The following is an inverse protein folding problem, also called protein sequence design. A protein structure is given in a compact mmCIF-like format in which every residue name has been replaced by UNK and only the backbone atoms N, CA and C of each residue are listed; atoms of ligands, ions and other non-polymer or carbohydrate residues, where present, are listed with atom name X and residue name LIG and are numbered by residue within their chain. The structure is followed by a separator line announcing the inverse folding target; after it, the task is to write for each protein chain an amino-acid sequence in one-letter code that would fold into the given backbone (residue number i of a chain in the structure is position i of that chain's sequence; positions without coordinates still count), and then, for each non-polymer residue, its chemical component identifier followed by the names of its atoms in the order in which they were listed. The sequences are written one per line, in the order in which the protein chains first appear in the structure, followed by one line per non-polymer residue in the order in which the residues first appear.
data_IF_825342415216
#
_entry.id   IF_825342415216
#
_cell.length_a   1.000
_cell.length_b   1.000
_cell.length_c   1.000
_cell.angle_alpha   90.00
_cell.angle_beta   90.00
_cell.angle_gamma   90.00
#
_symmetry.space_group_name_H-M   'P 1'
#
loop_
_entity.id
_entity.type
_entity.pdbx_description
1 polymer ?
#
# COMPACT_ATOMS: atom_id res chain seq x y z
N UNK A 1 -6.81 4.59 -19.96
CA UNK A 1 -5.80 4.59 -19.86
C UNK A 1 -4.67 4.25 -19.58
N UNK A 2 -3.47 4.83 -19.67
CA UNK A 2 -1.98 4.22 -19.92
C UNK A 2 -1.84 4.34 -18.56
N UNK A 3 -2.73 4.78 -17.08
CA UNK A 3 -2.47 4.30 -16.24
C UNK A 3 -3.29 3.39 -15.39
N UNK A 4 -3.92 2.35 -16.61
CA UNK A 4 -4.75 1.26 -15.99
C UNK A 4 -4.21 -0.05 -15.45
N UNK A 5 -4.93 -0.61 -14.10
CA UNK A 5 -3.68 -1.62 -13.62
C UNK A 5 -4.05 -3.10 -14.66
N UNK A 6 -4.94 -2.91 -15.53
CA UNK A 6 -5.37 -4.50 -15.96
C UNK A 6 -6.08 -5.73 -15.37
N UNK A 7 -6.94 -6.53 -15.93
CA UNK A 7 -8.14 -6.89 -14.86
C UNK A 7 -7.22 -8.04 -14.94
N UNK A 8 -6.22 -8.92 -14.91
CA UNK A 8 -5.62 -9.59 -14.50
C UNK A 8 -4.83 -9.11 -13.45
N UNK A 9 -4.16 -8.53 -13.71
CA UNK A 9 -3.65 -7.88 -12.23
C UNK A 9 -4.47 -7.61 -11.30
N UNK A 10 -5.32 -7.01 -11.02
CA UNK A 10 -6.42 -6.81 -10.18
C UNK A 10 -7.01 -7.98 -9.72
N UNK A 11 -7.05 -9.18 -10.30
CA UNK A 11 -7.20 -10.58 -10.03
C UNK A 11 -6.54 -10.94 -8.91
N UNK A 12 -5.45 -10.74 -9.22
CA UNK A 12 -4.06 -11.33 -8.43
C UNK A 12 -4.32 -10.46 -6.93
N UNK A 13 -4.47 -8.92 -7.47
CA UNK A 13 -5.00 -8.65 -5.96
C UNK A 13 -6.04 -9.08 -4.85
N UNK A 14 -6.77 -9.53 -5.65
CA UNK A 14 -7.84 -9.50 -4.53
C UNK A 14 -7.00 -10.84 -3.66
N UNK A 15 -6.41 -11.66 -3.88
CA UNK A 15 -5.57 -12.63 -2.84
C UNK A 15 -4.69 -12.24 -2.15
N UNK A 16 -4.34 -11.09 -1.89
CA UNK A 16 -3.33 -10.53 -1.15
C UNK A 16 -4.37 -9.64 0.10
N UNK A 17 -3.40 -9.84 1.05
CA UNK A 17 -4.35 -9.54 2.54
C UNK A 17 -4.11 -7.92 2.39
N UNK A 18 -2.43 -7.62 2.58
CA UNK A 18 -2.22 -5.71 1.83
C UNK A 18 -1.59 -5.55 1.07
N UNK A 19 -2.25 -4.60 0.89
CA UNK A 19 -1.03 -3.46 -0.47
C UNK A 19 -0.54 -2.41 -0.31
N UNK A 20 0.23 -2.06 -0.78
CA UNK A 20 1.84 -1.23 -0.57
C UNK A 20 1.44 -0.18 -1.83
N UNK A 21 0.99 0.69 -1.42
CA UNK A 21 1.37 2.39 -2.25
C UNK A 21 2.67 2.62 -2.66
N UNK A 22 3.44 2.27 -3.31
CA UNK A 22 4.99 2.74 -3.53
C UNK A 22 4.75 4.29 -4.19
N UNK A 23 4.99 5.22 -3.92
CA UNK A 23 4.76 6.42 -3.92
C UNK A 23 6.24 7.38 -4.18
N UNK A 24 6.35 7.82 -5.43
CA UNK A 24 7.67 8.46 -6.16
C UNK A 24 7.76 9.70 -5.34
N UNK A 25 8.15 9.94 -4.63
CA UNK A 25 8.57 11.33 -3.63
C UNK A 25 9.38 12.48 -4.52
N UNK A 26 9.39 12.11 -5.75
CA UNK A 26 11.22 12.57 -6.30
C UNK A 26 10.93 12.18 -7.95
N UNK A 27 9.59 12.16 -8.06
CA UNK A 27 9.75 11.76 -9.70
C UNK A 27 10.80 12.51 -10.69
N UNK A 28 11.02 11.78 -11.99
CA UNK A 28 12.02 11.70 -12.68
C UNK A 28 11.03 13.44 -13.33
N UNK A 29 9.91 13.00 -14.18
CA UNK A 29 8.90 14.06 -14.66
C UNK A 29 8.24 14.69 -13.59
N UNK A 30 8.59 15.65 -13.31
CA UNK A 30 8.23 17.08 -12.63
C UNK A 30 6.42 16.96 -12.72
N UNK A 31 6.26 16.82 -13.97
CA UNK A 31 4.76 16.86 -13.87
C UNK A 31 3.88 15.80 -13.53
N UNK A 32 4.57 14.56 -13.43
CA UNK A 32 3.95 13.32 -12.54
C UNK A 32 3.79 13.98 -11.25
N UNK A 33 2.33 13.75 -10.61
CA UNK A 33 1.49 14.03 -9.31
C UNK A 33 1.56 12.99 -8.23
N UNK A 34 2.48 12.42 -7.56
CA UNK A 34 2.47 11.34 -6.27
C UNK A 34 1.27 11.17 -6.11
N UNK A 35 -0.01 11.89 -5.92
CA UNK A 35 -0.97 12.31 -5.34
C UNK A 35 -1.59 11.59 -6.19
N UNK A 36 -2.33 12.08 -7.48
CA UNK A 36 -2.71 11.92 -8.99
C UNK A 36 -2.66 10.57 -8.66
N UNK A 37 -1.63 10.03 -8.94
CA UNK A 37 -1.08 8.02 -8.94
C UNK A 37 -1.99 7.56 -8.03
N UNK A 38 -1.72 7.91 -6.66
CA UNK A 38 -2.51 6.78 -5.92
C UNK A 38 -3.88 7.17 -6.20
N UNK A 39 -4.28 8.34 -6.22
CA UNK A 39 -6.04 8.88 -6.54
C UNK A 39 -6.26 7.38 -7.65
N UNK A 40 -5.60 7.71 -8.98
CA UNK A 40 -6.38 6.93 -9.94
C UNK A 40 -6.28 5.03 -9.19
N UNK A 41 -5.08 4.94 -8.83
CA UNK A 41 -4.91 3.48 -8.70
C UNK A 41 -6.25 2.98 -7.59
N UNK A 42 -6.45 3.83 -6.33
CA UNK A 42 -7.53 3.24 -5.45
C UNK A 42 -8.82 3.57 -6.06
N UNK A 43 -8.79 4.19 -7.46
CA UNK A 43 -10.28 4.18 -7.83
C UNK A 43 -10.82 3.13 -9.09
N UNK A 44 -9.03 2.43 -9.20
CA UNK A 44 -9.24 1.48 -10.27
C UNK A 44 -9.62 0.56 -9.16
N UNK A 45 -9.02 0.12 -8.22
CA UNK A 45 -9.59 -1.07 -7.05
C UNK A 45 -10.88 -0.82 -6.64
N UNK A 46 -11.36 0.09 -6.60
CA UNK A 46 -12.75 0.71 -5.93
C UNK A 46 -13.77 -0.19 -7.44
N UNK A 47 -13.31 -0.05 -8.35
CA UNK A 47 -14.03 -0.20 -9.56
C UNK A 47 -14.38 -1.49 -10.17
N UNK A 48 -12.87 -2.00 -9.31
CA UNK A 48 -12.63 -4.01 -9.71
C UNK A 48 -13.88 -4.45 -9.04
N UNK A 49 -14.09 -4.21 -7.58
CA UNK A 49 -14.67 -4.77 -6.49
C UNK A 49 -14.30 -3.90 -5.17
N UNK A 50 -15.49 -4.19 -4.72
CA UNK A 50 -15.45 -3.31 -3.66
C UNK A 50 -14.69 -4.20 -1.82
N UNK A 51 -14.80 -5.52 -2.51
CA UNK A 51 -13.80 -6.53 -1.70
C UNK A 51 -12.24 -5.50 -1.63
N UNK A 52 -11.45 -5.15 -2.84
CA UNK A 52 -10.86 -4.62 -3.53
C UNK A 52 -10.61 -3.29 -2.65
N UNK A 53 -11.25 -2.16 -3.41
CA UNK A 53 -11.34 -1.33 -2.79
C UNK A 53 -11.04 -0.83 -0.67
N UNK A 54 -11.78 -2.03 -0.52
CA UNK A 54 -11.76 -1.94 1.45
C UNK A 54 -10.55 -2.48 1.16
N UNK A 55 -9.73 -3.41 1.04
CA UNK A 55 -8.49 -3.99 1.37
C UNK A 55 -7.50 -2.74 2.40
N UNK A 56 -6.79 -3.72 2.86
CA UNK A 56 -5.41 -2.60 3.64
C UNK A 56 -5.10 -2.21 2.91
N UNK A 57 -4.42 -0.96 3.06
CA UNK A 57 -3.49 -0.44 2.49
C UNK A 57 -2.75 0.80 2.74
N UNK A 58 -1.01 0.54 2.89
CA UNK A 58 -0.27 1.17 3.94
C UNK A 58 0.42 1.91 2.57
N UNK A 59 0.71 3.02 2.90
CA UNK A 59 1.43 3.88 2.22
C UNK A 59 2.80 3.99 2.22
N UNK A 60 3.68 4.14 1.58
CA UNK A 60 4.98 4.00 1.23
C UNK A 60 5.68 4.87 0.20
N UNK A 61 5.97 6.30 1.15
CA UNK A 61 6.76 7.22 0.33
C UNK A 61 8.13 7.53 0.28
N UNK A 62 8.50 6.76 -0.92
CA UNK A 62 9.62 6.13 -1.73
C UNK A 62 10.78 7.41 -2.19
N UNK A 63 12.00 7.18 -2.33
CA UNK A 63 13.12 8.19 -3.12
C UNK A 63 13.46 9.46 -1.68
N UNK A 64 13.01 9.06 -0.48
CA UNK A 64 13.11 9.99 0.19
C UNK A 64 14.07 10.81 0.84
N UNK A 65 15.55 9.91 0.57
CA UNK A 65 16.75 10.82 0.40
C UNK A 65 16.96 12.07 -1.09
N UNK A 66 16.21 11.62 -1.76
CA UNK A 66 16.36 12.33 -2.67
C UNK A 66 15.38 13.65 -2.69
N UNK A 67 14.98 13.89 -2.08
CA UNK A 67 13.85 14.84 -1.18
C UNK A 67 14.48 15.76 -0.18
N UNK A 68 14.78 17.12 -0.85
CA UNK A 68 15.98 18.11 0.03
C UNK A 68 15.14 17.92 1.62
N UNK A 69 16.29 18.07 2.31
CA UNK A 69 15.57 18.19 3.84
C UNK A 69 15.09 18.85 4.38
N UNK A 70 15.32 20.26 3.77
CA UNK A 70 14.21 21.32 4.54
C UNK A 70 12.80 21.39 4.30
N UNK A 71 12.71 20.76 3.00
CA UNK A 71 10.86 20.72 2.75
C UNK A 71 10.67 19.16 2.90
N UNK A 72 11.64 18.43 3.07
CA UNK A 72 10.74 16.95 3.46
C UNK A 72 9.48 16.41 4.36
N UNK A 73 9.54 17.55 5.27
CA UNK A 73 8.39 17.05 6.55
C UNK A 73 7.51 18.12 5.19
N UNK A 74 6.99 19.19 4.64
CA UNK A 74 6.13 20.19 4.45
C UNK A 74 5.80 19.01 3.23
N UNK A 75 6.26 18.40 2.31
CA UNK A 75 6.40 17.99 1.38
C UNK A 75 5.33 16.56 1.62
N UNK A 76 5.59 15.52 2.01
CA UNK A 76 5.32 14.56 3.17
C UNK A 76 3.35 14.98 3.49
N UNK A 77 3.83 15.93 4.43
CA UNK A 77 2.39 16.22 5.13
C UNK A 77 1.18 16.88 4.01
N UNK A 78 1.92 17.37 3.10
CA UNK A 78 1.13 17.91 1.53
C UNK A 78 0.51 16.69 1.21
N UNK A 79 1.22 15.52 0.21
CA UNK A 79 0.97 14.65 0.01
C UNK A 79 0.04 13.66 1.12
N UNK A 80 0.44 13.32 2.41
CA UNK A 80 -1.14 12.90 2.99
C UNK A 80 -2.44 13.56 3.51
N UNK A 81 -2.16 14.97 2.96
CA UNK A 81 -3.47 15.80 3.19
C UNK A 81 -3.99 15.63 2.02
N UNK A 82 -3.73 15.71 1.22
CA UNK A 82 -4.22 15.82 -0.40
C UNK A 82 -4.83 14.52 -0.40
N UNK A 83 -3.78 13.29 0.24
CA UNK A 83 -4.95 12.13 0.00
C UNK A 83 -5.75 11.77 1.24
N UNK A 84 -5.87 12.65 2.16
CA UNK A 84 -6.83 12.45 3.53
C UNK A 84 -6.30 10.90 3.95
N UNK A 85 -5.12 9.99 4.08
CA UNK A 85 -4.71 9.64 4.42
C UNK A 85 -4.48 8.61 6.09
N UNK A 86 -5.21 8.35 6.27
CA UNK A 86 -5.38 7.40 7.65
C UNK A 86 -4.72 6.51 7.87
N UNK A 87 -4.26 5.64 6.90
CA UNK A 87 -3.23 4.15 7.56
C UNK A 87 -1.98 4.79 8.02
N UNK A 88 -1.12 3.09 8.02
CA UNK A 88 0.37 3.61 7.80
C UNK A 88 0.91 3.81 6.71
N UNK A 89 1.81 4.99 7.30
CA UNK A 89 2.76 5.52 5.98
C UNK A 89 4.18 5.05 6.23
N UNK A 90 5.14 4.87 5.73
CA UNK A 90 6.06 4.67 5.91
C UNK A 90 7.24 5.57 4.75
N UNK A 91 8.45 6.37 5.14
CA UNK A 91 9.23 6.15 4.44
C UNK A 91 10.46 5.94 4.29
N UNK A 92 11.01 5.56 3.07
CA UNK A 92 12.04 5.15 2.72
C UNK A 92 12.62 5.49 1.18
N UNK A 93 14.28 5.07 1.17
CA UNK A 93 14.42 4.74 0.15
C UNK A 93 15.04 3.93 -0.28
N UNK A 94 14.38 3.20 -0.97
CA UNK A 94 14.73 2.01 -1.89
C UNK A 94 16.51 1.64 -2.35
N UNK A 95 17.01 2.84 -2.85
CA UNK A 95 18.11 2.79 -3.10
C UNK A 95 19.47 3.03 -2.08
N UNK A 96 19.11 3.42 -0.67
CA UNK A 96 20.02 3.30 -0.10
C UNK A 96 20.10 2.57 1.45
N UNK A 97 18.19 1.99 1.41
CA UNK A 97 17.72 0.83 2.63
C UNK A 97 17.44 1.70 3.50
N UNK A 98 17.47 3.30 3.29
CA UNK A 98 16.57 3.71 4.44
C UNK A 98 15.48 3.55 4.83
N UNK A 99 14.88 2.59 6.28
CA UNK A 99 13.48 3.18 6.26
C UNK A 99 12.67 1.63 6.06
N UNK A 100 13.62 0.89 4.98
CA UNK A 100 13.00 -0.67 4.55
C UNK A 100 13.36 -1.56 5.70
N UNK A 101 14.08 -1.87 6.26
CA UNK A 101 13.78 -2.74 7.48
C UNK A 101 12.59 -2.79 8.38
N UNK A 102 12.28 -1.54 9.07
CA UNK A 102 11.24 -1.36 9.72
C UNK A 102 9.83 -1.35 8.65
N UNK A 103 10.03 -0.90 7.30
CA UNK A 103 8.78 -1.50 6.25
C UNK A 103 8.49 -3.11 6.49
N UNK A 104 9.71 -3.82 6.59
CA UNK A 104 9.78 -5.42 6.20
C UNK A 104 9.12 -5.93 7.21
N UNK A 105 9.95 -5.57 8.12
CA UNK A 105 9.63 -5.74 9.58
C UNK A 105 8.28 -5.50 10.28
N UNK A 106 7.39 -4.35 9.49
CA UNK A 106 5.97 -4.22 10.36
C UNK A 106 5.05 -5.07 9.20
N UNK A 107 5.43 -5.23 7.97
CA UNK A 107 4.97 -6.16 6.75
C UNK A 107 4.91 -7.82 7.33
N UNK A 108 6.11 -8.31 7.60
CA UNK A 108 5.85 -9.67 8.39
C UNK A 108 5.16 -9.65 9.55
N UNK A 109 4.95 -8.73 10.21
CA UNK A 109 4.18 -8.96 11.61
C UNK A 109 2.78 -8.92 10.99
N UNK A 110 2.67 -8.06 10.50
CA UNK A 110 0.90 -8.00 9.57
C UNK A 110 0.33 -9.06 8.97
N UNK A 111 0.88 -9.80 8.50
CA UNK A 111 0.84 -11.04 7.77
C UNK A 111 1.14 -12.60 8.87
N UNK A 112 1.97 -12.00 9.93
CA UNK A 112 1.80 -13.21 10.73
C UNK A 112 0.44 -12.93 11.42
N UNK A 113 0.07 -12.11 12.08
CA UNK A 113 -0.87 -11.19 12.74
C UNK A 113 -2.41 -12.29 11.76
N UNK A 114 -2.20 -11.73 10.60
CA UNK A 114 -3.22 -12.01 9.86
C UNK A 114 -3.40 -13.69 9.63
N UNK A 115 -2.73 -14.27 9.67
CA UNK A 115 -2.35 -15.94 9.97
C UNK A 115 -2.59 -16.58 10.79
N UNK A 116 -2.38 -16.03 11.89
CA UNK A 116 -2.89 -16.48 13.03
C UNK A 116 -4.29 -15.83 13.39
N UNK A 117 -4.87 -15.41 13.00
CA UNK A 117 -5.99 -14.62 12.82
C UNK A 117 -7.26 -15.74 11.73
N UNK A 118 -6.50 -15.96 11.04
CA UNK A 118 -7.29 -16.96 9.57
C UNK A 118 -6.93 -18.33 10.38
N UNK A 119 -5.98 -18.72 11.05
CA UNK A 119 -5.68 -19.96 11.90
C UNK A 119 -6.60 -20.03 13.09
N UNK A 120 -7.34 -19.02 13.71
CA UNK A 120 -8.18 -18.91 14.89
C UNK A 120 -9.43 -19.66 13.92
N UNK A 121 -9.86 -18.45 13.02
CA UNK A 121 -10.94 -18.84 12.24
C UNK A 121 -11.63 -19.83 11.84
N UNK A 122 -10.47 -20.73 11.06
CA UNK A 122 -10.51 -21.79 11.18
C UNK A 122 -10.89 -22.93 12.35
N UNK A 123 -10.02 -22.93 13.08
CA UNK A 123 -10.34 -23.52 14.60
C UNK A 123 -11.76 -23.43 14.83
N UNK A 124 -12.32 -22.15 15.30
CA UNK A 124 -13.71 -22.02 15.39
C UNK A 124 -14.85 -22.66 14.81
N UNK A 125 -14.28 -22.96 12.84
CA UNK A 125 -15.57 -23.18 12.52
C UNK A 125 -15.03 -24.53 11.62
N UNK A 126 -13.89 -25.06 12.19
CA UNK A 126 -13.40 -26.35 11.86
C UNK A 126 -14.28 -27.07 11.13
N UNK A 127 -15.35 -27.16 11.75
CA UNK A 127 -16.49 -28.39 11.57
C UNK A 127 -17.12 -28.01 10.42
N UNK A 128 -17.28 -26.76 9.97
CA UNK A 128 -17.62 -26.11 8.54
C UNK A 128 -16.64 -26.35 7.44
N UNK A 129 -15.17 -26.29 7.83
CA UNK A 129 -14.40 -26.22 6.75
C UNK A 129 -14.04 -27.67 6.67
N UNK A 130 -14.51 -28.93 7.44
CA UNK A 130 -14.01 -29.93 6.44
C UNK A 130 -14.33 -30.07 5.16
N UNK A 131 -15.21 -29.56 4.69
CA UNK A 131 -16.16 -29.88 3.34
C UNK A 131 -14.90 -29.57 2.62
N UNK A 132 -13.97 -28.83 2.81
CA UNK A 132 -13.24 -28.04 1.79
C UNK A 132 -11.89 -28.77 1.26
#
# INVERSE_FOLDING_TARGET
EGAGLGIQFLKHLTRTRLLLHLVDMAPVDVKQDPVESVQIINRELENYSEALGSQDQWLVLNKMDLVPEDIREDLCQEVLDRLQWKGKVFYISGQSGEGCDALVNDVMNYLEESRASEKDKSADSSQDDVQE
#
